data_IF_290874194605
#
_entry.id   IF_290874194605
#
_cell.length_a   1.000
_cell.length_b   1.000
_cell.length_c   1.000
_cell.angle_alpha   90.00
_cell.angle_beta   90.00
_cell.angle_gamma   90.00
#
_symmetry.space_group_name_H-M   'P 1'
#
loop_
_entity.id
_entity.type
_entity.pdbx_description
1 polymer ?
#
# COMPACT_ATOMS: atom_id res chain seq x y z
N UNK A 1 4.95 -16.43 -18.01
CA UNK A 1 4.16 -15.88 -16.44
C UNK A 1 5.45 -17.14 -15.59
N UNK A 2 5.48 -15.97 -14.80
CA UNK A 2 6.32 -16.45 -13.64
C UNK A 2 5.88 -17.26 -12.18
N UNK A 3 6.97 -18.12 -11.41
CA UNK A 3 5.69 -18.65 -10.43
C UNK A 3 5.58 -17.54 -9.57
N UNK A 4 5.94 -16.59 -9.10
CA UNK A 4 5.70 -15.45 -8.74
C UNK A 4 4.22 -14.89 -9.05
N UNK A 5 4.10 -14.13 -10.47
CA UNK A 5 2.96 -13.95 -10.96
C UNK A 5 1.64 -15.24 -10.32
N UNK A 6 2.19 -16.63 -10.74
CA UNK A 6 1.14 -17.17 -10.64
C UNK A 6 0.64 -17.25 -8.90
N UNK A 7 1.67 -17.13 -8.01
CA UNK A 7 1.34 -17.35 -6.42
C UNK A 7 0.55 -16.31 -6.21
N UNK A 8 0.99 -14.41 -6.95
CA UNK A 8 0.60 -13.38 -6.56
C UNK A 8 -0.99 -13.92 -6.81
N UNK A 9 -1.59 -14.28 -7.93
CA UNK A 9 -3.07 -14.46 -8.31
C UNK A 9 -3.25 -15.91 -7.51
N UNK A 10 -2.82 -16.65 -7.17
CA UNK A 10 -3.52 -17.23 -5.81
C UNK A 10 -3.91 -16.79 -4.84
N UNK A 11 -3.03 -15.49 -4.18
CA UNK A 11 -3.04 -14.96 -2.76
C UNK A 11 -4.16 -14.09 -3.37
N UNK A 12 -4.40 -13.09 -4.05
CA UNK A 12 -5.25 -12.55 -4.86
C UNK A 12 -6.63 -12.55 -4.83
N UNK A 13 -6.70 -13.57 -5.51
CA UNK A 13 -8.14 -14.73 -5.64
C UNK A 13 -9.60 -14.32 -4.78
N UNK A 14 -9.20 -14.46 -3.52
CA UNK A 14 -10.09 -14.17 -2.60
C UNK A 14 -10.70 -12.83 -2.43
N UNK A 15 -10.00 -11.88 -3.06
CA UNK A 15 -10.01 -10.57 -2.71
C UNK A 15 -10.74 -9.70 -4.32
N UNK A 16 -10.92 -10.80 -5.27
CA UNK A 16 -11.16 -10.11 -6.10
C UNK A 16 -12.47 -9.60 -6.68
N UNK A 17 -13.87 -9.73 -5.53
CA UNK A 17 -15.21 -9.16 -5.70
C UNK A 17 -14.58 -8.17 -4.54
N UNK A 18 -13.46 -7.73 -4.15
CA UNK A 18 -13.37 -6.35 -3.27
C UNK A 18 -14.13 -5.11 -3.97
N UNK A 19 -14.64 -4.27 -3.74
CA UNK A 19 -14.70 -3.35 -4.02
C UNK A 19 -13.67 -2.59 -4.98
N UNK A 20 -12.55 -2.12 -4.37
CA UNK A 20 -11.52 -1.33 -4.69
C UNK A 20 -10.66 -1.97 -3.77
N UNK A 21 -8.94 -1.84 -4.55
CA UNK A 21 -7.67 -2.14 -4.41
C UNK A 21 -7.14 -0.78 -3.88
N UNK A 22 -6.34 -0.89 -2.98
CA UNK A 22 -5.64 0.36 -2.73
C UNK A 22 -4.35 -0.09 -1.87
N UNK A 23 -3.20 0.47 -2.47
CA UNK A 23 -1.74 0.23 -1.90
C UNK A 23 -1.24 1.38 -0.82
N UNK A 24 -0.94 0.53 0.11
CA UNK A 24 -0.15 1.55 0.97
C UNK A 24 1.43 1.72 0.37
N UNK A 25 1.22 2.96 0.09
CA UNK A 25 2.68 3.33 -0.91
C UNK A 25 3.56 3.92 0.05
N UNK A 26 4.33 3.78 0.39
CA UNK A 26 6.01 4.75 1.27
C UNK A 26 6.62 4.95 0.66
N UNK A 27 6.80 4.55 -1.14
CA UNK A 27 7.76 4.62 -1.93
C UNK A 27 8.88 4.46 -1.73
N UNK A 28 8.99 2.91 -0.74
CA UNK A 28 10.17 2.23 -0.74
C UNK A 28 10.24 1.27 -1.37
N UNK A 29 11.08 0.07 -1.18
CA UNK A 29 11.07 -0.53 -2.78
C UNK A 29 10.01 -1.53 -2.42
N UNK A 30 10.01 -2.19 -1.23
CA UNK A 30 8.74 -3.20 -1.34
C UNK A 30 7.42 -2.67 -2.09
N UNK A 31 7.12 -1.36 -0.87
CA UNK A 31 5.93 -1.01 -1.61
C UNK A 31 5.36 -0.88 -3.17
N UNK A 32 6.84 -0.46 -3.59
CA UNK A 32 7.01 -0.15 -5.38
C UNK A 32 6.86 -1.38 -5.68
N UNK A 33 7.39 -2.66 -5.23
CA UNK A 33 7.08 -3.96 -5.91
C UNK A 33 5.92 -4.62 -6.22
N UNK A 34 5.47 -3.82 -4.83
CA UNK A 34 3.90 -4.45 -5.01
C UNK A 34 2.91 -4.02 -5.65
N UNK A 35 3.22 -2.32 -6.09
CA UNK A 35 2.53 -1.70 -6.49
C UNK A 35 2.89 -2.03 -8.04
N UNK A 36 3.89 -2.44 -8.12
CA UNK A 36 4.33 -2.73 -9.84
C UNK A 36 3.98 -3.71 -10.23
N UNK A 37 3.86 -4.73 -9.22
CA UNK A 37 3.03 -6.34 -9.71
C UNK A 37 1.42 -6.10 -9.87
N UNK A 38 0.72 -5.29 -8.94
CA UNK A 38 -0.73 -5.52 -8.87
C UNK A 38 -0.80 -4.39 -10.32
N UNK A 39 -0.32 -3.43 -10.71
CA UNK A 39 -0.55 -2.50 -12.23
C UNK A 39 -0.18 -3.36 -12.76
N UNK A 40 0.67 -4.53 -13.05
CA UNK A 40 0.85 -5.30 -14.25
C UNK A 40 -0.27 -6.26 -14.38
N UNK A 41 -0.27 -6.97 -13.42
CA UNK A 41 -1.98 -7.96 -13.15
C UNK A 41 -2.95 -7.14 -13.44
N UNK A 42 -3.57 -6.22 -13.17
CA UNK A 42 -4.53 -5.07 -13.55
C UNK A 42 -4.80 -4.80 -15.02
N UNK A 43 -3.04 -4.28 -15.74
CA UNK A 43 -3.44 -4.66 -17.08
C UNK A 43 -3.73 -5.93 -17.99
N UNK A 44 -3.70 -7.11 -17.30
CA UNK A 44 -3.41 -7.70 -18.06
C UNK A 44 -5.12 -8.55 -17.69
N UNK A 45 -5.40 -8.85 -16.10
CA UNK A 45 -6.83 -9.30 -15.74
C UNK A 45 -7.56 -7.83 -15.53
N UNK A 46 -9.09 -8.59 -15.30
CA UNK A 46 -9.95 -7.40 -14.85
C UNK A 46 -10.00 -7.92 -12.88
N UNK A 47 -9.80 -7.04 -12.53
CA UNK A 47 -9.46 -6.64 -11.05
C UNK A 47 -10.29 -5.32 -10.48
N UNK A 48 -10.59 -5.16 -9.35
CA UNK A 48 -11.04 -4.16 -8.79
C UNK A 48 -10.05 -2.86 -9.09
N UNK A 49 -10.35 -1.85 -8.63
CA UNK A 49 -9.85 -0.86 -9.44
C UNK A 49 -8.73 -0.58 -8.40
N UNK A 50 -7.75 -0.55 -8.89
CA UNK A 50 -6.46 -0.28 -8.25
C UNK A 50 -6.07 1.01 -7.64
N UNK A 51 -5.79 1.55 -6.87
CA UNK A 51 -5.23 3.00 -6.41
C UNK A 51 -3.96 2.98 -5.18
N UNK A 52 -3.39 3.90 -5.14
CA UNK A 52 -2.71 3.83 -4.05
C UNK A 52 -2.34 5.20 -3.23
N UNK A 53 -2.21 5.12 -1.74
CA UNK A 53 -1.92 6.00 -0.70
C UNK A 53 -0.83 6.22 0.06
N UNK A 54 -0.59 7.41 0.23
CA UNK A 54 0.56 7.76 0.57
C UNK A 54 0.32 8.75 1.72
N UNK A 55 0.94 8.16 3.24
CA UNK A 55 0.78 8.86 4.37
C UNK A 55 2.02 9.82 4.77
N UNK A 56 2.01 11.31 4.56
CA UNK A 56 3.16 11.63 5.21
C UNK A 56 2.57 12.37 6.17
N UNK A 57 3.97 11.80 6.78
CA UNK A 57 3.94 12.05 8.31
C UNK A 57 4.69 13.52 9.21
N UNK A 58 5.72 14.01 8.00
CA UNK A 58 6.58 15.04 8.12
C UNK A 58 7.43 14.96 9.28
N UNK A 59 7.92 13.60 9.85
CA UNK A 59 8.72 13.43 10.72
C UNK A 59 9.88 13.66 10.15
N UNK A 60 10.68 13.78 9.15
CA UNK A 60 11.92 14.06 8.39
C UNK A 60 11.87 15.15 7.87
N UNK A 61 12.88 15.94 7.54
CA UNK A 61 12.73 17.29 6.30
C UNK A 61 13.13 16.41 5.19
N UNK A 62 13.78 15.37 4.87
CA UNK A 62 13.48 14.88 3.80
C UNK A 62 12.24 14.21 2.83
N UNK A 63 11.58 14.47 4.01
CA UNK A 63 9.69 13.73 3.83
C UNK A 63 9.40 14.65 2.58
N UNK A 64 9.56 15.80 2.87
CA UNK A 64 9.36 16.84 1.92
C UNK A 64 9.05 16.76 0.40
N UNK A 65 10.05 15.89 -0.08
CA UNK A 65 10.21 15.52 -1.60
C UNK A 65 9.49 14.30 -1.95
N UNK A 66 9.37 13.39 -0.62
CA UNK A 66 9.14 12.14 -0.71
C UNK A 66 7.83 11.95 -1.77
N UNK A 67 6.62 13.17 -1.10
CA UNK A 67 5.49 13.06 -2.48
C UNK A 67 5.60 12.67 -3.42
N UNK A 68 6.80 13.68 -4.00
CA UNK A 68 6.76 14.40 -5.56
C UNK A 68 7.36 12.96 -5.99
N UNK A 69 8.09 12.01 -5.53
CA UNK A 69 8.66 10.52 -5.83
C UNK A 69 7.66 9.59 -5.79
N UNK A 70 6.93 9.55 -5.00
CA UNK A 70 5.20 8.52 -5.04
C UNK A 70 4.43 9.45 -6.08
N UNK A 71 4.13 10.81 -6.93
CA UNK A 71 3.58 11.00 -7.77
C UNK A 71 4.06 10.57 -9.11
N UNK A 72 5.54 10.65 -8.87
CA UNK A 72 5.91 10.11 -10.20
C UNK A 72 5.91 8.77 -10.03
N UNK A 73 6.30 8.36 -9.60
CA UNK A 73 6.01 6.32 -9.75
C UNK A 73 4.75 6.17 -10.07
N UNK A 74 3.61 6.62 -9.44
CA UNK A 74 2.36 6.27 -10.02
C UNK A 74 1.77 6.84 -10.94
N UNK A 75 2.80 7.80 -11.44
CA UNK A 75 1.89 8.36 -12.77
C UNK A 75 2.96 7.56 -13.78
N UNK A 76 4.26 7.23 -13.61
CA UNK A 76 4.22 6.45 -14.88
C UNK A 76 3.89 4.84 -14.94
N UNK A 77 3.11 4.52 -13.56
CA UNK A 77 2.14 3.06 -13.74
C UNK A 77 0.67 3.44 -14.07
N UNK A 78 0.27 4.57 -14.25
CA UNK A 78 -1.19 5.14 -14.65
C UNK A 78 -1.91 4.38 -13.45
N UNK A 79 -1.61 4.68 -12.07
CA UNK A 79 -2.06 4.60 -10.76
C UNK A 79 -2.77 5.84 -10.37
N UNK A 80 -3.72 5.86 -10.05
CA UNK A 80 -4.34 6.86 -9.21
C UNK A 80 -3.21 7.23 -7.26
N UNK A 81 -3.19 8.18 -7.31
CA UNK A 81 -2.38 8.29 -5.76
C UNK A 81 -3.01 9.18 -5.29
N UNK A 82 -3.64 9.09 -4.13
CA UNK A 82 -3.49 10.27 -2.68
C UNK A 82 -2.45 10.12 -1.93
N UNK A 83 -2.12 11.70 -1.46
CA UNK A 83 -1.30 11.90 -0.64
C UNK A 83 -2.03 12.90 0.54
N UNK A 84 -1.68 11.91 1.76
CA UNK A 84 -2.29 12.11 2.79
C UNK A 84 -1.21 12.90 3.91
N UNK A 85 -1.11 13.83 4.32
CA UNK A 85 -0.79 14.69 5.37
C UNK A 85 -1.40 14.32 6.59
N UNK A 86 -0.52 14.04 7.67
CA UNK A 86 -0.92 13.64 8.75
C UNK A 86 -0.18 14.68 10.45
N UNK A 87 -0.43 14.53 11.15
CA UNK A 87 0.47 14.80 12.16
C UNK A 87 0.33 13.69 13.32
N UNK A 88 1.74 13.92 13.79
CA UNK A 88 2.22 12.74 14.61
C UNK A 88 2.20 13.56 16.11
N UNK A 89 1.59 12.95 16.80
CA UNK A 89 1.33 13.60 18.31
C UNK A 89 2.59 12.53 18.97
N UNK A 90 3.10 13.58 19.57
CA UNK A 90 4.30 13.20 20.46
C UNK A 90 3.67 12.28 21.50
N UNK A 91 4.22 11.43 22.03
CA UNK A 91 4.46 9.89 22.75
C UNK A 91 5.34 9.52 22.90
N UNK A 92 5.03 8.44 23.84
CA UNK A 92 6.10 7.53 24.32
C UNK A 92 6.82 6.88 23.16
N UNK A 93 6.47 6.82 22.14
CA UNK A 93 7.14 5.85 20.88
C UNK A 93 6.61 6.92 19.59
N UNK A 94 7.58 7.02 19.28
CA UNK A 94 7.03 8.01 18.16
C UNK A 94 6.76 7.11 16.49
N UNK A 95 7.83 6.08 16.51
CA UNK A 95 7.32 5.17 15.96
C UNK A 95 6.11 4.65 15.90
N UNK A 96 5.62 4.16 17.34
CA UNK A 96 4.15 3.60 17.20
C UNK A 96 3.37 4.99 16.71
N UNK A 97 3.29 6.12 17.04
CA UNK A 97 2.25 7.13 16.75
C UNK A 97 2.13 7.37 15.41
N UNK A 98 3.45 7.48 14.59
CA UNK A 98 3.25 7.53 13.51
C UNK A 98 2.54 6.68 12.69
N UNK A 99 2.76 5.28 13.15
CA UNK A 99 2.21 3.69 12.65
C UNK A 99 0.15 4.27 12.59
N UNK A 100 0.24 4.99 14.00
CA UNK A 100 -1.29 5.07 14.90
C UNK A 100 -1.91 5.92 13.57
N UNK A 101 -1.27 6.87 13.24
CA UNK A 101 -1.93 8.31 12.15
C UNK A 101 -1.86 7.40 10.66
N UNK A 102 -0.70 6.95 10.28
CA UNK A 102 -0.89 6.10 9.02
C UNK A 102 -2.52 5.01 8.97
N UNK A 103 -2.53 4.13 10.38
CA UNK A 103 -3.37 3.59 9.61
C UNK A 103 -5.22 4.01 10.08
N UNK A 104 -5.20 5.44 10.84
CA UNK A 104 -6.47 6.35 10.88
C UNK A 104 -6.53 6.80 9.91
N UNK A 105 -5.47 7.12 9.14
CA UNK A 105 -5.38 7.78 7.88
C UNK A 105 -5.99 6.61 6.60
N UNK A 106 -5.72 5.66 6.40
CA UNK A 106 -6.18 4.62 5.90
C UNK A 106 -7.86 4.17 5.95
N UNK A 107 -8.11 4.30 7.46
CA UNK A 107 -9.36 3.69 7.71
C UNK A 107 -10.23 4.99 7.46
N UNK A 108 -9.59 6.63 7.54
CA UNK A 108 -10.36 7.16 6.69
C UNK A 108 -10.57 7.51 5.65
N UNK A 109 -9.76 7.26 4.58
CA UNK A 109 -10.16 7.64 3.18
C UNK A 109 -9.99 5.93 2.43
N UNK A 110 -10.47 4.73 2.91
CA UNK A 110 -10.69 3.82 2.12
C UNK A 110 -12.02 3.48 1.94
N UNK A 111 -12.52 3.32 0.62
CA UNK A 111 -14.28 3.12 0.75
C UNK A 111 -14.76 1.25 0.84
N UNK A 112 -15.94 1.58 1.53
CA UNK A 112 -16.27 0.64 2.13
C UNK A 112 -15.77 -0.75 1.23
N UNK A 113 -15.75 -2.06 1.47
CA UNK A 113 -15.55 -3.12 0.90
C UNK A 113 -13.79 -3.31 -0.04
N UNK A 114 -13.51 -2.02 0.22
CA UNK A 114 -12.43 -2.07 -0.52
C UNK A 114 -10.93 -2.77 0.52
N UNK A 115 -9.77 -3.37 -0.06
CA UNK A 115 -8.86 -4.04 0.29
C UNK A 115 -7.68 -3.21 0.34
N UNK A 116 -6.75 -3.41 1.72
CA UNK A 116 -5.77 -2.14 1.48
C UNK A 116 -4.35 -3.40 1.56
N UNK A 117 -3.56 -3.41 0.71
CA UNK A 117 -2.22 -4.28 0.53
C UNK A 117 -1.14 -2.84 1.02
N UNK A 118 -0.53 -3.56 2.35
CA UNK A 118 0.78 -2.87 2.67
C UNK A 118 1.80 -3.38 2.51
N UNK A 119 2.98 -3.32 2.16
CA UNK A 119 3.96 -3.88 2.10
C UNK A 119 4.87 -3.63 3.31
N UNK A 120 4.50 -3.82 4.91
CA UNK A 120 5.49 -3.58 5.90
C UNK A 120 5.81 -4.92 6.32
N UNK A 121 7.20 -5.45 6.53
CA UNK A 121 7.42 -6.14 6.80
C UNK A 121 8.78 -6.67 7.35
N UNK A 122 9.16 -7.27 8.11
CA UNK A 122 10.26 -7.35 8.84
C UNK A 122 11.38 -8.54 7.98
N UNK A 123 10.32 -9.47 7.24
CA UNK A 123 11.33 -11.27 6.75
C UNK A 123 11.54 -10.47 5.43
N UNK A 124 12.49 -11.56 4.91
CA UNK A 124 12.54 -10.77 3.42
C UNK A 124 12.33 -11.57 2.69
N UNK A 125 11.47 -12.61 2.90
CA UNK A 125 10.50 -13.36 1.95
C UNK A 125 9.40 -12.83 1.25
N UNK A 126 9.50 -13.03 -0.05
CA UNK A 126 8.09 -12.01 -0.64
C UNK A 126 7.00 -12.64 -0.42
N UNK A 127 7.01 -13.99 -0.31
CA UNK A 127 5.73 -14.63 -0.12
C UNK A 127 5.59 -14.76 1.48
N UNK A 128 5.96 -14.25 2.30
CA UNK A 128 5.46 -14.16 3.97
C UNK A 128 5.21 -12.39 3.51
N UNK A 129 5.67 -11.79 2.60
CA UNK A 129 5.28 -10.52 2.85
C UNK A 129 3.92 -10.42 2.02
N UNK A 130 3.55 -11.40 0.85
CA UNK A 130 2.16 -10.77 -0.09
C UNK A 130 1.34 -11.64 1.02
N UNK A 131 1.83 -12.94 1.93
CA UNK A 131 0.31 -13.81 2.81
C UNK A 131 0.46 -12.26 4.01
N UNK A 132 1.21 -11.89 4.84
CA UNK A 132 0.88 -10.91 5.48
C UNK A 132 -0.27 -9.85 5.49
N UNK A 133 0.21 -9.06 3.87
CA UNK A 133 -0.41 -8.21 3.06
C UNK A 133 -2.24 -8.32 3.36
N UNK A 134 -2.30 -10.14 2.77
CA UNK A 134 -3.44 -10.26 2.69
C UNK A 134 -4.30 -10.89 3.86
N UNK A 135 -3.45 -10.86 5.07
CA UNK A 135 -4.01 -11.05 6.22
C UNK A 135 -4.08 -9.77 7.11
N UNK A 136 -3.44 -8.72 6.63
CA UNK A 136 -3.81 -7.12 7.39
C UNK A 136 -4.58 -6.37 6.23
N UNK A 137 -5.30 -7.30 5.36
CA UNK A 137 -5.93 -6.38 4.42
C UNK A 137 -6.85 -6.31 5.46
N UNK A 138 -7.73 -5.21 5.60
CA UNK A 138 -8.51 -4.13 6.77
C UNK A 138 -7.77 -3.64 7.50
N UNK A 139 -8.06 -2.50 7.95
CA UNK A 139 -8.00 -1.98 8.57
C UNK A 139 -7.70 -2.31 10.11
N UNK A 140 -8.05 -3.14 10.26
CA UNK A 140 -6.91 -3.89 11.41
C UNK A 140 -5.68 -4.56 11.17
N UNK A 141 -4.82 -4.05 11.32
CA UNK A 141 -3.87 -4.39 11.23
C UNK A 141 -3.13 -5.05 12.07
#
# INVERSE_FOLDING_TARGET
MTALDNRLRQALAPWRTASAWCVAFSGGLDSSVLLHLLAELARREAVPALSAIHVQHGLQPVAAAWPEHCRQFCAALGIPLQVVAVQVVAQASVEQAARQARYAAFAEHLQPGAVLFSAQHRDDQAETLLFRLLRGAGVRG
#
